data_IF_942328337969
#
_entry.id   IF_942328337969
#
_cell.length_a   1.000
_cell.length_b   1.000
_cell.length_c   1.000
_cell.angle_alpha   90.00
_cell.angle_beta   90.00
_cell.angle_gamma   90.00
#
_symmetry.space_group_name_H-M   'P 1'
#
loop_
_entity.id
_entity.type
_entity.pdbx_description
1 polymer ?
#
# COMPACT_ATOMS: atom_id res chain seq x y z
N UNK A 1 -9.69 26.57 17.56
CA UNK A 1 -9.80 25.97 16.53
C UNK A 1 -8.69 25.18 16.63
N UNK A 2 -9.62 23.98 16.42
CA UNK A 2 -8.07 22.35 17.17
C UNK A 2 -6.92 22.33 15.84
N UNK A 3 -6.34 21.92 16.19
CA UNK A 3 -5.53 21.85 14.87
C UNK A 3 -5.78 20.45 14.62
N UNK A 4 -5.90 19.77 13.46
CA UNK A 4 -6.09 18.25 13.39
C UNK A 4 -4.38 17.53 13.91
N UNK A 5 -4.25 17.08 14.61
CA UNK A 5 -3.23 15.76 14.61
C UNK A 5 -2.65 15.23 13.63
N UNK A 6 -1.61 15.01 13.50
CA UNK A 6 -0.84 14.08 13.02
C UNK A 6 -1.37 12.63 12.41
N UNK A 7 -1.73 11.93 11.64
CA UNK A 7 -1.77 10.42 11.42
C UNK A 7 -1.29 9.91 11.13
N UNK A 8 -0.12 9.37 12.34
CA UNK A 8 0.85 8.08 11.77
C UNK A 8 0.24 6.97 12.08
N UNK A 9 0.87 6.55 10.56
CA UNK A 9 -0.03 5.53 9.85
C UNK A 9 0.88 3.86 10.35
N UNK A 10 1.98 4.63 10.93
CA UNK A 10 2.92 3.46 10.99
C UNK A 10 3.47 3.10 12.58
N UNK A 11 3.04 3.79 13.35
CA UNK A 11 3.29 3.54 15.04
C UNK A 11 1.90 2.84 15.90
N UNK A 12 1.95 1.07 15.28
CA UNK A 12 0.97 0.65 15.95
C UNK A 12 1.98 0.24 18.02
N UNK A 13 2.71 1.29 18.04
CA UNK A 13 3.50 0.84 19.15
C UNK A 13 3.62 1.88 20.31
N UNK A 14 3.46 3.18 20.10
CA UNK A 14 3.46 4.28 20.88
C UNK A 14 2.65 5.32 20.51
N UNK A 15 0.95 5.11 21.00
CA UNK A 15 0.26 5.86 22.06
C UNK A 15 -1.12 5.74 21.67
N UNK A 16 -1.42 5.38 23.04
CA UNK A 16 -2.79 4.43 23.41
C UNK A 16 -3.94 5.23 22.96
N UNK A 17 -3.92 6.02 22.39
CA UNK A 17 -5.62 6.93 21.76
C UNK A 17 -5.51 6.68 20.25
N UNK A 18 -5.36 5.51 19.32
CA UNK A 18 -6.05 5.34 17.79
C UNK A 18 -6.16 4.58 17.78
N UNK A 19 -7.69 4.10 18.45
CA UNK A 19 -8.59 2.98 18.00
C UNK A 19 -8.81 2.47 16.86
N UNK A 20 -7.96 2.64 16.03
CA UNK A 20 -7.77 1.93 13.79
C UNK A 20 -7.35 0.53 14.62
N UNK A 21 -8.41 -0.70 14.31
CA UNK A 21 -8.00 -2.04 14.47
C UNK A 21 -6.77 -1.96 13.10
N UNK A 22 -5.33 -2.69 13.41
CA UNK A 22 -4.79 -2.90 12.37
C UNK A 22 -5.46 -3.63 11.14
N UNK A 23 -5.33 -3.22 9.78
CA UNK A 23 -6.01 -3.42 8.42
C UNK A 23 -5.64 -5.12 8.67
N UNK A 24 -6.14 -5.97 8.27
CA UNK A 24 -5.65 -7.60 8.61
C UNK A 24 -4.48 -8.26 7.95
N UNK A 25 -3.93 -7.75 7.15
CA UNK A 25 -3.15 -8.44 6.31
C UNK A 25 -1.30 -7.37 6.81
N UNK A 26 -2.01 -6.24 7.48
CA UNK A 26 -0.65 -5.52 7.65
C UNK A 26 0.79 -6.04 8.74
N UNK A 27 -0.05 -6.93 9.62
CA UNK A 27 1.01 -7.05 11.13
C UNK A 27 1.65 -8.37 10.17
N UNK A 28 0.83 -9.27 9.13
CA UNK A 28 1.84 -10.51 8.16
C UNK A 28 2.64 -9.94 6.89
N UNK A 29 2.40 -9.06 6.69
CA UNK A 29 3.20 -8.62 5.46
C UNK A 29 4.44 -7.43 6.25
N UNK A 30 4.63 -6.93 7.49
CA UNK A 30 5.06 -6.34 8.17
C UNK A 30 6.90 -7.46 8.95
N UNK A 31 5.40 -8.47 9.67
CA UNK A 31 6.75 -9.38 10.10
C UNK A 31 7.35 -10.27 9.73
N UNK A 32 6.44 -10.80 8.33
CA UNK A 32 6.87 -12.02 7.72
C UNK A 32 7.36 -12.09 6.30
N UNK A 33 7.24 -11.17 5.65
CA UNK A 33 7.50 -10.38 4.32
C UNK A 33 8.50 -9.05 4.37
N UNK A 34 8.81 -7.98 5.34
CA UNK A 34 9.27 -7.06 5.59
C UNK A 34 8.79 -6.44 4.68
N UNK A 35 7.93 -5.87 4.48
CA UNK A 35 7.34 -4.98 3.30
C UNK A 35 5.93 -3.99 4.69
N UNK A 36 7.14 -2.99 4.06
CA UNK A 36 6.49 -1.73 5.21
C UNK A 36 5.52 -1.02 4.35
N UNK A 37 4.06 -0.89 4.43
CA UNK A 37 3.16 0.09 3.62
C UNK A 37 2.40 1.05 4.93
N UNK A 38 3.50 1.99 4.42
CA UNK A 38 2.81 3.21 5.34
C UNK A 38 1.36 3.54 5.34
N UNK A 39 0.95 3.62 4.51
CA UNK A 39 -0.59 3.96 4.12
C UNK A 39 -1.49 2.79 3.67
N UNK A 40 -0.76 1.68 4.31
CA UNK A 40 -2.09 0.17 4.24
C UNK A 40 -2.20 -0.05 2.75
N UNK A 41 -1.69 0.66 1.78
CA UNK A 41 -2.16 0.83 0.29
C UNK A 41 -2.33 -0.62 -0.56
N UNK A 42 -1.71 -1.57 0.37
CA UNK A 42 -2.09 -2.61 -0.55
C UNK A 42 -3.49 -3.67 -0.02
N UNK A 43 -4.41 -3.18 1.16
CA UNK A 43 -5.29 -3.23 1.77
C UNK A 43 -6.25 -2.59 1.53
N UNK A 44 -6.30 -1.37 1.20
CA UNK A 44 -7.07 -0.51 0.27
C UNK A 44 -7.30 -0.39 -1.31
N UNK A 45 -6.51 -0.46 -2.21
CA UNK A 45 -6.02 -0.64 -3.45
C UNK A 45 -5.92 -2.00 -4.08
N UNK A 46 -4.89 -2.81 -2.87
CA UNK A 46 -4.67 -3.96 -4.01
C UNK A 46 -5.64 -4.96 -3.57
N UNK A 47 -5.89 -5.53 -2.37
CA UNK A 47 -6.97 -6.71 -2.08
C UNK A 47 -7.99 -6.43 -2.65
N UNK A 48 -9.22 -5.20 -2.65
CA UNK A 48 -10.24 -4.75 -2.86
C UNK A 48 -10.28 -4.54 -4.62
N UNK A 49 -9.26 -4.20 -5.29
CA UNK A 49 -8.78 -4.48 -6.45
C UNK A 49 -8.45 -5.82 -7.32
N UNK A 50 -7.90 -6.86 -6.50
CA UNK A 50 -8.05 -8.11 -7.02
C UNK A 50 -9.23 -8.89 -7.09
N UNK A 51 -9.95 -8.71 -5.68
CA UNK A 51 -11.50 -9.10 -5.34
C UNK A 51 -12.15 -8.82 -6.86
N UNK A 52 -12.53 -7.42 -7.11
CA UNK A 52 -13.34 -6.69 -8.37
C UNK A 52 -12.30 -7.21 -9.73
N UNK A 53 -11.51 -7.28 -9.91
CA UNK A 53 -10.94 -8.10 -10.71
C UNK A 53 -11.62 -9.81 -11.29
N UNK A 54 -11.54 -10.33 -9.79
CA UNK A 54 -12.10 -11.65 -9.62
C UNK A 54 -13.67 -11.72 -10.30
N UNK A 55 -14.30 -10.97 -9.33
CA UNK A 55 -15.66 -10.36 -9.40
C UNK A 55 -16.02 -10.30 -11.11
N UNK A 56 -15.32 -9.46 -11.58
CA UNK A 56 -15.44 -8.88 -13.04
C UNK A 56 -15.15 -10.37 -13.74
N UNK A 57 -14.11 -10.86 -13.69
CA UNK A 57 -14.16 -12.77 -14.21
C UNK A 57 -15.38 -13.35 -14.34
N UNK A 58 -16.16 -13.14 -12.64
CA UNK A 58 -17.04 -14.18 -12.76
C UNK A 58 -18.46 -13.67 -13.91
N UNK A 59 -18.11 -12.65 -13.24
CA UNK A 59 -19.17 -11.95 -14.26
C UNK A 59 -19.36 -12.02 -15.20
N UNK A 60 -18.56 -11.64 -16.10
CA UNK A 60 -18.00 -11.83 -17.50
C UNK A 60 -18.75 -13.33 -17.96
N UNK A 61 -17.63 -14.26 -17.47
CA UNK A 61 -18.55 -15.62 -17.74
C UNK A 61 -19.49 -16.26 -17.76
N UNK A 62 -20.26 -15.60 -16.75
CA UNK A 62 -21.66 -15.74 -16.61
C UNK A 62 -23.14 -14.68 -17.38
N UNK A 63 -22.22 -14.00 -17.97
CA UNK A 63 -23.05 -13.09 -18.90
C UNK A 63 -23.84 -13.50 -19.74
N UNK A 64 -25.58 -13.64 -20.00
CA UNK A 64 -26.34 -14.21 -20.28
C UNK A 64 -27.38 -12.93 -21.00
N UNK A 65 -27.65 -12.78 -22.10
CA UNK A 65 -28.91 -12.20 -22.82
C UNK A 65 -30.09 -11.80 -21.64
N UNK A 66 -30.27 -12.95 -20.87
CA UNK A 66 -31.40 -12.87 -19.78
C UNK A 66 -30.97 -12.00 -18.81
N UNK A 67 -29.29 -11.80 -18.22
CA UNK A 67 -28.93 -11.40 -17.32
C UNK A 67 -29.03 -9.40 -17.63
N UNK A 68 -28.34 -9.29 -18.73
CA UNK A 68 -27.89 -8.16 -19.74
C UNK A 68 -28.67 -7.32 -19.88
N UNK A 69 -30.22 -8.05 -20.55
CA UNK A 69 -30.86 -7.59 -21.53
C UNK A 69 -30.21 -6.70 -22.92
N UNK A 70 -30.87 -5.97 -23.32
CA UNK A 70 -30.27 -4.82 -24.29
C UNK A 70 -29.06 -4.30 -23.86
N UNK A 71 -28.47 -4.17 -23.01
CA UNK A 71 -27.68 -3.75 -22.60
C UNK A 71 -26.03 -4.49 -22.65
N UNK A 72 -26.55 -5.83 -22.69
CA UNK A 72 -25.41 -6.26 -23.06
C UNK A 72 -24.57 -6.63 -24.55
N UNK A 73 -24.76 -5.61 -25.40
CA UNK A 73 -24.13 -5.43 -26.90
C UNK A 73 -23.52 -3.98 -26.03
N UNK A 74 -23.50 -3.41 -25.02
CA UNK A 74 -22.61 -1.97 -24.82
C UNK A 74 -21.35 -2.73 -23.90
N UNK A 75 -21.75 -3.57 -22.80
CA UNK A 75 -20.87 -3.66 -21.84
C UNK A 75 -20.14 -5.21 -22.60
N UNK A 76 -20.51 -6.49 -23.79
CA UNK A 76 -20.31 -7.12 -23.83
C UNK A 76 -20.64 -7.65 -25.62
N UNK A 77 -20.34 -6.63 -26.32
CA UNK A 77 -20.81 -6.69 -27.90
C UNK A 77 -19.73 -7.75 -28.65
N UNK A 78 -18.92 -8.77 -28.35
CA UNK A 78 -18.51 -9.50 -28.90
C UNK A 78 -19.14 -10.87 -28.37
N UNK A 79 -19.68 -11.14 -27.31
CA UNK A 79 -20.57 -12.22 -26.32
C UNK A 79 -21.96 -11.91 -27.28
N UNK A 80 -22.68 -10.49 -27.30
CA UNK A 80 -23.86 -10.13 -28.08
C UNK A 80 -24.14 -10.51 -29.45
N UNK A 81 -22.93 -10.24 -30.31
CA UNK A 81 -22.58 -11.08 -31.69
C UNK A 81 -22.64 -12.14 -31.76
N UNK A 82 -22.13 -13.31 -31.03
CA UNK A 82 -21.89 -14.49 -31.12
C UNK A 82 -20.27 -14.60 -31.10
N UNK A 83 -19.52 -13.55 -31.58
CA UNK A 83 -18.22 -13.85 -31.86
C UNK A 83 -17.19 -14.54 -30.79
N UNK A 84 -17.55 -14.32 -29.60
CA UNK A 84 -17.01 -14.64 -28.23
C UNK A 84 -17.82 -15.26 -27.08
N UNK A 85 -17.67 -16.81 -26.78
CA UNK A 85 -18.60 -17.08 -25.66
C UNK A 85 -18.20 -16.27 -24.13
N UNK A 86 -19.06 -16.31 -23.77
CA UNK A 86 -19.15 -15.87 -22.11
C UNK A 86 -18.09 -16.72 -21.16
N UNK A 87 -17.50 -17.53 -21.47
CA UNK A 87 -16.86 -18.06 -20.39
C UNK A 87 -15.24 -17.83 -21.19
N UNK A 88 -15.20 -17.48 -22.24
CA UNK A 88 -13.92 -17.27 -22.78
C UNK A 88 -13.77 -15.50 -22.47
N UNK A 89 -14.55 -15.02 -22.60
CA UNK A 89 -14.62 -13.48 -21.93
C UNK A 89 -14.14 -13.72 -20.56
N UNK A 90 -14.52 -14.70 -19.89
CA UNK A 90 -14.22 -14.79 -18.49
C UNK A 90 -12.88 -14.94 -18.09
N UNK A 91 -12.27 -15.78 -19.38
CA UNK A 91 -10.87 -16.19 -19.20
C UNK A 91 -10.29 -15.33 -19.63
N UNK A 92 -10.65 -14.50 -20.52
CA UNK A 92 -9.68 -12.69 -20.90
C UNK A 92 -9.60 -12.15 -19.98
N UNK A 93 -10.62 -11.85 -18.82
CA UNK A 93 -10.72 -10.76 -17.60
C UNK A 93 -9.50 -11.57 -16.61
N UNK A 94 -9.51 -13.10 -16.21
CA UNK A 94 -8.56 -13.65 -15.44
C UNK A 94 -7.38 -13.56 -16.23
N UNK A 95 -6.46 -13.58 -17.39
CA UNK A 95 -5.50 -13.28 -17.92
C UNK A 95 -5.61 -11.80 -17.67
N UNK A 96 -6.22 -10.77 -17.68
CA UNK A 96 -5.87 -9.86 -17.71
C UNK A 96 -5.40 -9.17 -16.21
N UNK A 97 -6.13 -9.45 -15.41
CA UNK A 97 -5.59 -9.70 -13.84
C UNK A 97 -3.97 -10.33 -13.88
N UNK A 98 -3.76 -11.12 -14.27
CA UNK A 98 -2.07 -11.89 -13.83
C UNK A 98 -1.41 -10.93 -14.70
N UNK A 99 -1.77 -10.39 -15.74
CA UNK A 99 -0.95 -9.85 -16.79
C UNK A 99 -0.50 -8.01 -16.24
N UNK A 100 -1.34 -7.65 -15.25
CA UNK A 100 -1.63 -6.18 -14.57
C UNK A 100 -0.72 -6.47 -13.45
N UNK A 101 -0.85 -7.82 -12.83
CA UNK A 101 -0.24 -8.33 -11.57
C UNK A 101 1.62 -8.67 -11.96
N UNK A 102 1.51 -8.92 -13.14
CA UNK A 102 3.08 -8.98 -13.67
C UNK A 102 4.04 -7.65 -13.94
N UNK A 103 3.03 -6.79 -14.64
CA UNK A 103 3.73 -5.63 -14.93
C UNK A 103 3.71 -4.83 -13.42
N UNK A 104 2.94 -4.94 -12.49
CA UNK A 104 3.44 -4.42 -11.23
C UNK A 104 4.41 -4.59 -10.55
N UNK A 105 4.34 -6.25 -10.62
CA UNK A 105 5.67 -6.51 -9.53
C UNK A 105 6.74 -6.37 -10.09
N UNK A 106 6.95 -6.21 -11.94
CA UNK A 106 8.00 -5.84 -12.65
C UNK A 106 8.56 -4.43 -12.75
N UNK A 107 7.72 -3.60 -12.59
CA UNK A 107 7.55 -2.31 -12.71
C UNK A 107 8.29 -2.36 -11.60
N UNK A 108 7.64 -2.44 -10.36
CA UNK A 108 7.32 -1.82 -8.77
C UNK A 108 9.08 -2.39 -8.50
N UNK A 109 9.60 -3.31 -9.03
CA UNK A 109 10.83 -4.16 -8.62
C UNK A 109 11.76 -2.92 -9.27
N UNK A 110 11.65 -2.77 -10.78
CA UNK A 110 12.47 -1.89 -11.43
C UNK A 110 12.89 -1.00 -11.01
N UNK A 111 11.84 0.16 -10.49
CA UNK A 111 11.65 1.37 -10.37
C UNK A 111 12.30 1.42 -8.60
N UNK A 112 11.50 0.67 -7.75
CA UNK A 112 12.59 0.03 -6.30
C UNK A 112 14.09 0.17 -5.91
N UNK A 113 14.58 -0.81 -7.35
CA UNK A 113 15.88 -0.78 -7.31
C UNK A 113 16.56 0.57 -8.06
N UNK A 114 16.02 1.53 -8.88
CA UNK A 114 16.27 2.59 -9.13
C UNK A 114 16.66 3.62 -7.94
N UNK A 115 15.19 3.57 -7.46
CA UNK A 115 15.38 4.52 -6.04
C UNK A 115 16.15 4.46 -4.95
N UNK A 116 16.45 2.93 -4.87
CA UNK A 116 17.87 2.52 -3.89
C UNK A 116 19.37 3.29 -4.60
N UNK A 117 19.40 3.96 -5.54
CA UNK A 117 20.88 4.33 -5.64
C UNK A 117 21.16 5.41 -4.60
N UNK A 118 21.96 5.62 -4.36
CA UNK A 118 22.59 6.85 -3.23
C UNK A 118 22.33 7.92 -3.67
N UNK A 119 22.33 8.23 -5.11
CA UNK A 119 22.25 9.43 -5.75
C UNK A 119 20.85 10.49 -5.43
N UNK A 120 20.02 9.61 -4.47
CA UNK A 120 18.51 10.68 -4.41
C UNK A 120 18.33 11.17 -2.93
N UNK A 121 19.34 11.37 -2.48
CA UNK A 121 19.40 12.12 -0.83
C UNK A 121 18.09 11.59 -0.11
N UNK A 122 17.68 10.01 -0.05
CA UNK A 122 17.14 9.22 0.87
C UNK A 122 17.73 9.55 2.36
N UNK A 123 16.80 9.97 3.56
CA UNK A 123 16.99 10.08 4.69
C UNK A 123 17.44 9.02 5.42
N UNK A 124 18.19 9.22 6.33
CA UNK A 124 18.63 7.47 6.97
C UNK A 124 17.28 6.93 7.76
N UNK A 125 16.84 5.37 8.21
CA UNK A 125 16.16 4.92 8.21
C UNK A 125 15.31 5.40 9.69
N UNK A 126 15.94 5.84 10.62
CA UNK A 126 15.98 6.69 11.90
C UNK A 126 14.97 8.26 12.17
N UNK A 127 14.97 8.38 11.08
CA UNK A 127 14.57 9.61 10.66
C UNK A 127 13.59 9.87 9.71
N UNK A 128 13.10 8.96 9.37
CA UNK A 128 11.63 8.71 8.11
C UNK A 128 10.73 9.07 9.00
N UNK A 129 9.92 9.59 8.44
CA UNK A 129 8.42 10.41 8.88
C UNK A 129 8.87 11.70 9.38
N UNK A 130 10.13 12.33 9.71
CA UNK A 130 10.81 13.56 10.08
C UNK A 130 10.92 14.97 9.15
N UNK A 131 9.39 15.91 9.16
CA UNK A 131 9.60 16.85 8.25
C UNK A 131 10.61 17.67 8.15
N UNK A 132 11.42 17.56 9.21
CA UNK A 132 12.63 18.84 9.60
C UNK A 132 13.88 18.62 9.12
N UNK A 133 13.66 17.80 8.22
CA UNK A 133 15.12 16.94 7.07
C UNK A 133 14.74 17.72 5.99
N UNK A 134 13.40 18.07 5.43
CA UNK A 134 13.21 18.53 4.30
C UNK A 134 12.91 20.28 4.16
N UNK A 135 12.00 20.25 5.19
CA UNK A 135 11.61 21.71 5.74
C UNK A 135 11.62 22.64 7.00
N UNK A 136 12.08 23.57 6.54
CA UNK A 136 12.38 24.79 8.01
C UNK A 136 11.13 24.51 8.75
N UNK A 137 10.60 24.36 10.09
CA UNK A 137 9.66 23.98 10.96
C UNK A 137 9.41 25.70 11.43
N UNK A 138 8.15 25.96 11.58
CA UNK A 138 8.02 27.52 12.32
C UNK A 138 8.08 27.12 14.11
N UNK A 139 9.08 27.68 14.28
CA UNK A 139 9.22 27.87 16.39
C UNK A 139 10.85 27.80 16.56
N UNK A 140 11.55 27.26 15.38
CA UNK A 140 12.92 26.52 15.77
C UNK A 140 13.96 27.46 15.85
N UNK A 141 13.81 28.70 16.15
CA UNK A 141 14.77 29.73 16.12
C UNK A 141 14.97 29.56 18.24
N UNK A 142 15.42 28.68 18.69
CA UNK A 142 15.98 28.55 20.10
C UNK A 142 16.09 27.03 20.93
N UNK A 143 15.77 25.93 19.88
CA UNK A 143 15.69 24.47 20.80
C UNK A 143 16.48 23.85 20.46
N UNK A 144 18.15 23.54 19.25
CA UNK A 144 18.42 22.86 18.57
C UNK A 144 19.33 22.40 19.05
N UNK A 145 19.25 22.55 20.85
CA UNK A 145 21.24 21.72 21.18
C UNK A 145 20.32 20.71 22.19
N UNK A 146 19.06 20.39 22.29
CA UNK A 146 18.22 19.38 23.26
C UNK A 146 17.97 17.88 22.70
N UNK A 147 17.75 18.24 21.49
CA UNK A 147 17.17 16.74 21.15
C UNK A 147 18.08 15.56 20.42
N UNK A 148 18.86 15.91 19.97
CA UNK A 148 20.02 15.10 19.48
C UNK A 148 21.46 14.07 20.32
N UNK A 149 20.94 14.54 21.52
CA UNK A 149 21.71 13.65 22.59
C UNK A 149 20.48 12.21 22.68
N UNK A 150 20.31 11.41 22.38
CA UNK A 150 20.21 10.08 22.65
C UNK A 150 21.00 9.37 23.35
N UNK A 151 20.87 9.14 24.64
CA UNK A 151 22.30 8.03 25.30
C UNK A 151 22.41 7.14 25.15
N UNK A 152 23.23 6.70 24.25
CA UNK A 152 24.16 5.63 24.49
C UNK A 152 25.17 5.33 25.79
N UNK A 153 24.99 3.99 25.91
CA UNK A 153 24.27 3.28 26.25
C UNK A 153 25.64 2.91 28.10
N UNK A 154 25.52 3.37 28.94
CA UNK A 154 26.21 3.49 30.38
C UNK A 154 25.34 2.54 31.45
N UNK A 155 23.87 1.93 30.83
CA UNK A 155 23.26 0.66 31.46
C UNK A 155 23.41 -0.61 31.20
N UNK A 156 23.97 -0.71 30.74
CA UNK A 156 24.71 -2.12 30.45
C UNK A 156 25.62 -3.18 31.43
N UNK A 157 26.22 -2.19 32.49
CA UNK A 157 27.56 -2.07 33.50
C UNK A 157 27.12 -2.26 34.96
N UNK A 158 26.00 -2.79 35.44
CA UNK A 158 25.44 -2.80 36.26
C UNK A 158 24.19 -3.58 37.34
N UNK A 159 24.52 -4.65 36.47
CA UNK A 159 23.59 -6.31 36.31
C UNK A 159 24.86 -7.34 36.52
N UNK A 160 26.32 -6.94 36.71
CA UNK A 160 27.16 -7.68 37.34
C UNK A 160 28.01 -6.97 37.91
N UNK A 161 27.79 -6.69 38.86
CA UNK A 161 28.51 -6.38 40.25
C UNK A 161 28.10 -6.57 41.43
#
# INVERSE_FOLDING_TARGET
MRVLGYIDITDTRTHGTDNFPPLASQPILEQKLKIQDTCGVHNLHGMPGVLGAIVGAVTAALATKDVYGDGMADVFPDIHSGDVEASFQGVRQAISLAVTLGIALLGGLITGFILKLPIYGAPPDTFCFEDGIYWELPGEEGSQEELTTVRTPDEAEKLNA
#
